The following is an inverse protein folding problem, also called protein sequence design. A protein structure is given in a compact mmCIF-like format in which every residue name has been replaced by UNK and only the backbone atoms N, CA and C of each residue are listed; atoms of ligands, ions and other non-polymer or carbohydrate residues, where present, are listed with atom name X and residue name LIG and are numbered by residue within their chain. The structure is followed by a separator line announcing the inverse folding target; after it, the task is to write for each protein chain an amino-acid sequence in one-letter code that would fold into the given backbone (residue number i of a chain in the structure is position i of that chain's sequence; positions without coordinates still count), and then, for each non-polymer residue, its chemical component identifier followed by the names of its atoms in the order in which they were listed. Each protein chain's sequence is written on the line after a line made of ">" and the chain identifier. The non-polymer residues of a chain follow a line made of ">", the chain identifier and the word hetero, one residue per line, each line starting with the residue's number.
data_IF_209747474003
#
_entry.id   IF_209747474003
#
_cell.length_a   1.000
_cell.length_b   1.000
_cell.length_c   1.000
_cell.angle_alpha   90.00
_cell.angle_beta   90.00
_cell.angle_gamma   90.00
#
_symmetry.space_group_name_H-M   'P 1'
#
loop_
_entity.id
_entity.type
_entity.pdbx_description
1 polymer ?
#
# COMPACT_ATOMS: atom_id res chain seq x y z
N UNK A 1 112.18 4.12 34.28
CA UNK A 1 111.27 4.73 35.93
C UNK A 1 109.62 4.25 35.77
N UNK A 2 109.30 3.42 36.00
CA UNK A 2 108.45 3.07 36.90
C UNK A 2 107.40 3.89 37.29
N UNK A 3 106.11 2.80 37.35
CA UNK A 3 105.21 2.20 37.64
C UNK A 3 103.83 2.11 37.49
N UNK A 4 103.57 0.65 37.27
CA UNK A 4 102.63 -0.03 37.76
C UNK A 4 100.52 0.99 37.67
N UNK A 5 100.19 0.07 36.87
CA UNK A 5 98.93 -1.04 37.38
C UNK A 5 97.79 -0.27 38.23
N UNK A 6 96.80 -0.62 37.76
CA UNK A 6 95.74 -1.69 38.26
C UNK A 6 94.42 -1.29 38.19
N UNK A 7 93.94 -2.36 37.40
CA UNK A 7 92.70 -3.08 37.71
C UNK A 7 91.63 -2.48 38.16
N UNK A 8 90.67 -2.04 37.77
CA UNK A 8 89.39 -2.38 38.54
C UNK A 8 88.10 -2.88 37.63
N UNK A 9 87.69 -3.36 37.46
CA UNK A 9 86.71 -4.43 37.24
C UNK A 9 85.69 -4.00 37.77
N UNK A 10 84.26 -3.17 36.93
CA UNK A 10 83.33 -3.40 37.62
C UNK A 10 82.09 -3.11 36.65
N UNK A 11 81.67 -4.39 36.69
CA UNK A 11 80.05 -4.96 36.67
C UNK A 11 79.35 -4.13 36.24
N UNK A 12 78.51 -4.83 35.55
CA UNK A 12 77.04 -4.80 34.80
C UNK A 12 75.99 -4.10 35.30
N UNK A 13 75.86 -2.82 34.66
CA UNK A 13 74.26 -2.18 34.68
C UNK A 13 73.37 -2.33 33.45
N UNK A 14 72.86 -3.28 33.76
CA UNK A 14 71.86 -3.64 32.40
C UNK A 14 70.65 -2.80 32.57
N UNK A 15 70.70 -2.00 31.26
CA UNK A 15 69.87 -1.03 30.78
C UNK A 15 68.57 -1.51 30.84
N UNK A 16 67.38 -1.38 31.45
CA UNK A 16 66.19 -2.07 31.64
C UNK A 16 65.58 -1.96 29.97
N UNK A 17 64.82 -2.54 29.28
CA UNK A 17 64.61 -2.15 28.14
C UNK A 17 62.78 -1.66 28.35
N UNK A 18 63.05 -0.79 27.92
CA UNK A 18 61.71 0.41 27.70
C UNK A 18 61.09 -0.45 27.10
N UNK A 19 59.79 -1.56 27.29
CA UNK A 19 58.65 -2.10 26.57
C UNK A 19 58.29 -1.10 26.03
N UNK A 20 58.06 -1.20 24.35
CA UNK A 20 57.57 -0.35 23.67
C UNK A 20 55.68 0.43 24.16
N UNK A 21 55.30 0.93 24.15
CA UNK A 21 53.67 1.23 24.83
C UNK A 21 52.75 0.29 23.99
N UNK A 22 52.19 -0.61 24.11
CA UNK A 22 51.00 -1.33 23.88
C UNK A 22 50.01 -0.45 22.95
N UNK A 23 49.89 -0.40 21.64
CA UNK A 23 49.12 0.75 21.46
C UNK A 23 47.93 -0.10 21.32
N UNK A 24 46.73 0.41 21.90
CA UNK A 24 45.52 -0.05 22.40
C UNK A 24 45.08 0.21 21.13
N UNK A 25 44.87 -0.53 20.53
CA UNK A 25 44.01 -0.69 19.49
C UNK A 25 42.30 0.03 19.63
N UNK A 26 42.49 1.45 18.72
CA UNK A 26 41.37 2.66 18.89
C UNK A 26 40.20 2.16 17.70
N UNK A 27 40.22 0.97 16.92
CA UNK A 27 39.21 -0.06 16.05
C UNK A 27 38.16 -0.40 16.69
N UNK A 28 37.57 -0.40 18.04
CA UNK A 28 36.34 -0.59 18.37
C UNK A 28 35.21 -0.29 18.17
N UNK A 29 35.99 1.20 18.70
CA UNK A 29 34.31 1.98 19.02
C UNK A 29 33.22 2.43 17.70
N UNK A 30 34.21 2.57 16.49
CA UNK A 30 33.55 3.15 15.55
C UNK A 30 32.34 1.41 14.54
N UNK A 31 32.94 0.00 14.98
CA UNK A 31 32.44 -0.89 14.70
C UNK A 31 30.95 -1.41 15.65
N UNK A 32 31.30 -0.84 16.66
CA UNK A 32 30.02 -1.02 17.56
C UNK A 32 29.43 -0.07 17.26
N UNK A 33 29.21 1.09 17.04
CA UNK A 33 28.39 1.74 16.57
C UNK A 33 27.65 1.42 15.57
N UNK A 34 28.59 1.05 14.45
CA UNK A 34 27.56 0.45 13.38
C UNK A 34 26.74 -0.81 13.68
N UNK A 35 27.22 -1.20 14.16
CA UNK A 35 26.45 -2.69 15.03
C UNK A 35 25.10 -2.13 15.79
N UNK A 36 25.27 -1.35 16.37
CA UNK A 36 24.25 -0.74 16.95
C UNK A 36 23.59 -0.25 15.64
N UNK A 37 23.98 0.58 15.22
CA UNK A 37 22.88 1.55 13.82
C UNK A 37 21.97 0.23 12.87
N UNK A 38 22.59 -0.81 12.93
CA UNK A 38 21.92 -1.68 12.30
C UNK A 38 20.87 -2.71 13.00
N UNK A 39 21.47 -2.89 14.09
CA UNK A 39 20.07 -3.61 14.78
C UNK A 39 19.38 -2.50 15.25
N UNK A 40 19.77 -1.49 15.69
CA UNK A 40 18.18 -0.43 15.70
C UNK A 40 17.57 -0.20 14.30
N UNK A 41 18.29 -0.14 13.37
CA UNK A 41 17.45 0.19 12.05
C UNK A 41 16.45 -1.70 12.17
N UNK A 42 17.40 -2.82 11.97
CA UNK A 42 16.13 -3.92 12.26
C UNK A 42 15.57 -3.80 13.24
N UNK A 43 15.34 -3.59 14.31
CA UNK A 43 14.25 -2.93 15.26
C UNK A 43 13.17 -2.10 14.95
N UNK A 44 13.86 -1.32 14.50
CA UNK A 44 12.40 0.11 13.90
C UNK A 44 12.06 -1.03 12.27
N UNK A 45 12.36 -1.89 11.68
CA UNK A 45 11.72 -2.53 10.47
C UNK A 45 11.00 -3.85 11.15
N UNK A 46 11.45 -4.18 12.00
CA UNK A 46 10.39 -5.20 12.77
C UNK A 46 9.34 -4.71 13.44
N UNK A 47 9.36 -3.40 13.98
CA UNK A 47 8.31 -2.72 14.41
C UNK A 47 7.37 -2.05 13.58
N UNK A 48 7.73 -1.59 12.61
CA UNK A 48 6.96 -1.28 11.61
C UNK A 48 6.04 -2.25 10.88
N UNK A 49 7.25 -3.41 10.73
CA UNK A 49 6.45 -4.73 10.11
C UNK A 49 5.23 -4.95 11.21
N UNK A 50 5.52 -5.46 12.23
CA UNK A 50 3.92 -5.42 13.27
C UNK A 50 3.32 -4.56 13.16
N UNK A 51 3.57 -3.55 12.80
CA UNK A 51 2.26 -2.18 12.91
C UNK A 51 1.95 -2.43 11.94
N UNK A 52 2.32 -2.53 10.89
CA UNK A 52 1.94 -2.93 9.32
C UNK A 52 0.38 -3.72 9.35
N UNK A 53 0.93 -4.64 10.15
CA UNK A 53 -0.10 -6.03 10.15
C UNK A 53 -1.03 -5.55 11.12
N UNK A 54 -0.89 -4.99 11.98
CA UNK A 54 -2.09 -4.61 13.18
C UNK A 54 -2.94 -3.35 12.20
N UNK A 55 -2.21 -2.81 11.03
CA UNK A 55 -3.48 -1.96 10.60
C UNK A 55 -3.36 -0.48 11.26
N UNK A 56 -2.68 0.21 12.17
CA UNK A 56 -2.58 1.11 12.84
C UNK A 56 -1.84 2.40 12.12
N UNK A 57 -1.40 1.65 11.60
CA UNK A 57 -0.60 2.74 10.23
C UNK A 57 -1.94 3.46 9.57
N UNK A 58 -3.13 2.83 9.49
CA UNK A 58 -4.25 3.15 8.80
C UNK A 58 -4.88 4.53 9.72
N UNK A 59 -4.84 4.99 10.85
CA UNK A 59 -4.82 6.27 11.70
C UNK A 59 -3.25 7.38 11.28
N UNK A 60 -2.62 7.16 10.72
CA UNK A 60 -1.32 7.57 10.50
C UNK A 60 -1.95 8.38 8.96
N UNK A 61 -1.76 7.08 8.20
CA UNK A 61 -2.39 7.14 6.63
C UNK A 61 -3.35 8.51 6.35
N UNK A 62 -4.35 8.20 7.30
CA UNK A 62 -5.52 8.91 7.08
C UNK A 62 -5.50 9.99 7.16
N UNK A 63 -4.59 10.63 8.89
CA UNK A 63 -4.05 11.73 9.21
C UNK A 63 -3.44 12.34 8.09
N UNK A 64 -2.33 11.55 7.05
CA UNK A 64 -1.49 12.60 6.73
C UNK A 64 -2.11 13.02 5.26
N UNK A 65 -3.21 12.03 4.32
CA UNK A 65 -3.99 12.01 3.49
C UNK A 65 -5.12 13.07 3.84
N UNK A 66 -5.86 12.94 5.09
CA UNK A 66 -6.86 14.08 4.94
C UNK A 66 -6.68 15.33 5.26
N UNK A 67 -4.83 15.55 6.09
CA UNK A 67 -4.01 16.64 5.84
C UNK A 67 -3.77 18.08 4.66
N UNK A 68 -4.12 16.87 3.63
CA UNK A 68 -4.17 17.32 2.44
C UNK A 68 -5.15 17.76 1.87
N UNK A 69 -6.88 16.87 2.25
CA UNK A 69 -7.68 16.95 1.69
C UNK A 69 -8.60 18.39 1.93
N UNK A 70 -9.45 19.19 0.41
CA UNK A 70 -9.79 20.27 1.11
C UNK A 70 -10.67 20.53 1.67
N UNK A 71 -10.72 21.16 3.21
CA UNK A 71 -11.66 21.12 4.11
C UNK A 71 -12.19 22.39 3.90
N UNK A 72 -13.56 22.22 3.47
CA UNK A 72 -14.62 23.30 4.20
C UNK A 72 -14.82 24.10 5.03
N UNK A 73 -15.43 24.87 5.39
CA UNK A 73 -15.53 25.97 6.27
C UNK A 73 -15.73 25.17 7.65
N UNK A 74 -16.42 23.93 7.92
CA UNK A 74 -16.61 23.39 9.07
C UNK A 74 -15.58 22.70 9.58
N UNK A 75 -14.65 22.35 8.72
CA UNK A 75 -13.27 21.09 8.60
C UNK A 75 -14.15 19.42 8.26
N UNK A 76 -14.81 19.55 7.61
CA UNK A 76 -15.35 18.57 6.90
C UNK A 76 -14.47 18.58 5.95
N UNK A 77 -14.23 16.75 5.48
CA UNK A 77 -13.65 16.81 3.70
C UNK A 77 -15.14 17.19 3.03
N UNK A 78 -14.45 17.61 1.63
CA UNK A 78 -15.23 17.90 0.63
C UNK A 78 -16.31 17.27 0.26
N UNK A 79 -17.78 18.11 0.42
CA UNK A 79 -19.11 17.04 -0.04
C UNK A 79 -18.98 16.84 -1.36
N UNK A 80 -18.63 15.78 -1.89
CA UNK A 80 -18.75 15.14 -3.28
C UNK A 80 -20.61 14.93 -3.41
N UNK A 81 -20.96 15.84 -5.03
CA UNK A 81 -22.11 15.75 -5.09
C UNK A 81 -22.29 14.62 -6.60
N UNK A 82 -22.59 13.84 -6.63
CA UNK A 82 -22.94 12.55 -7.04
C UNK A 82 -24.03 13.01 -7.99
N UNK A 83 -24.32 12.97 -9.21
CA UNK A 83 -25.89 12.89 -10.31
C UNK A 83 -27.04 11.78 -9.85
N UNK A 84 -27.87 11.57 -8.50
CA UNK A 84 -28.52 11.10 -7.82
C UNK A 84 -29.42 10.77 -8.36
N UNK A 85 -29.99 10.03 -8.95
CA UNK A 85 -31.20 9.43 -9.14
C UNK A 85 -31.35 8.49 -8.14
N UNK A 86 -33.05 7.99 -7.37
CA UNK A 86 -33.22 6.93 -6.29
C UNK A 86 -32.44 5.64 -6.50
N UNK A 87 -31.52 5.30 -7.52
CA UNK A 87 -31.32 4.22 -7.87
C UNK A 87 -29.66 3.75 -7.79
N UNK A 88 -29.22 4.80 -7.62
CA UNK A 88 -27.57 4.94 -6.62
C UNK A 88 -26.90 3.16 -6.22
N UNK A 89 -26.05 2.93 -6.28
CA UNK A 89 -25.59 1.92 -5.60
C UNK A 89 -24.06 2.27 -5.30
N UNK A 90 -23.11 1.46 -4.34
CA UNK A 90 -21.63 2.04 -3.67
C UNK A 90 -21.19 1.04 -3.61
N UNK A 91 -20.17 0.54 -3.47
CA UNK A 91 -19.15 -0.23 -2.97
C UNK A 91 -17.71 0.28 -2.75
N UNK A 92 -17.40 -0.26 -1.46
CA UNK A 92 -15.71 0.16 -1.26
C UNK A 92 -14.69 -0.85 -1.52
N UNK A 93 -13.75 -0.18 -2.29
CA UNK A 93 -12.69 -0.80 -3.03
C UNK A 93 -11.30 -0.12 -2.37
N UNK A 94 -10.69 -1.00 -1.71
CA UNK A 94 -9.47 -0.57 -1.08
C UNK A 94 -8.79 0.71 -0.31
N UNK A 95 -10.25 1.08 -0.28
CA UNK A 95 -10.03 2.73 0.58
C UNK A 95 -10.61 3.67 -0.51
N UNK A 96 -10.70 2.90 -1.62
CA UNK A 96 -11.90 4.08 -2.48
C UNK A 96 -12.96 3.27 -2.45
N UNK A 97 -14.07 4.62 -3.14
CA UNK A 97 -15.44 4.08 -3.50
C UNK A 97 -16.15 4.13 -4.78
N UNK A 98 -16.38 3.22 -5.50
CA UNK A 98 -17.33 2.98 -6.64
C UNK A 98 -18.50 3.27 -6.38
N UNK A 99 -19.05 4.59 -7.58
CA UNK A 99 -20.46 4.76 -7.15
C UNK A 99 -21.07 4.29 -8.64
N UNK A 100 -22.04 3.81 -8.45
CA UNK A 100 -23.09 4.01 -9.98
C UNK A 100 -24.07 4.39 -9.80
N UNK A 101 -25.20 5.39 -10.55
CA UNK A 101 -26.07 5.89 -11.35
C UNK A 101 -27.13 5.18 -12.77
N UNK A 102 -27.52 5.78 -12.60
CA UNK A 102 -28.79 5.84 -13.87
C UNK A 102 -27.70 6.47 -14.90
N UNK A 103 -26.71 7.67 -14.65
CA UNK A 103 -26.10 8.26 -15.50
C UNK A 103 -24.82 8.39 -16.01
N UNK A 104 -24.14 7.80 -14.58
CA UNK A 104 -22.84 7.81 -14.41
C UNK A 104 -22.37 6.69 -13.44
N UNK A 105 -20.58 6.16 -13.86
CA UNK A 105 -19.71 5.39 -13.19
C UNK A 105 -18.91 6.23 -12.54
N UNK A 106 -18.66 6.33 -11.39
CA UNK A 106 -17.67 7.44 -10.41
C UNK A 106 -16.50 6.34 -9.76
N UNK A 107 -15.36 6.32 -9.55
CA UNK A 107 -14.58 6.02 -8.73
C UNK A 107 -13.43 7.03 -8.19
N UNK A 108 -13.89 7.14 -6.49
CA UNK A 108 -13.03 8.06 -5.90
C UNK A 108 -12.28 7.37 -5.09
N UNK A 109 -11.29 8.31 -4.99
CA UNK A 109 -10.11 8.22 -4.01
C UNK A 109 -10.34 8.15 -2.41
N UNK A 110 -9.71 8.06 -1.35
CA UNK A 110 -9.55 7.81 -0.15
C UNK A 110 -9.55 9.58 0.09
N UNK A 111 -9.53 10.54 -0.59
CA UNK A 111 -9.27 11.92 -0.16
C UNK A 111 -11.28 12.54 -0.85
N UNK A 112 -11.95 11.63 -1.74
CA UNK A 112 -12.81 12.05 -2.33
C UNK A 112 -13.03 12.55 -3.74
N UNK A 113 -11.69 12.50 -4.15
CA UNK A 113 -11.76 13.39 -6.05
C UNK A 113 -11.73 11.90 -6.13
N UNK A 114 -12.75 12.43 -7.73
CA UNK A 114 -12.49 11.31 -8.63
C UNK A 114 -11.64 11.20 -9.34
N UNK A 115 -11.45 9.73 -9.40
CA UNK A 115 -10.62 8.91 -9.70
C UNK A 115 -10.98 8.72 -11.64
N UNK A 116 -11.86 8.35 -11.58
CA UNK A 116 -12.46 7.73 -12.74
C UNK A 116 -14.22 8.27 -12.64
N UNK A 117 -14.56 8.92 -14.24
CA UNK A 117 -15.78 9.26 -14.27
C UNK A 117 -16.41 8.33 -15.73
N UNK A 118 -17.31 8.20 -15.99
CA UNK A 118 -17.85 7.21 -17.10
C UNK A 118 -18.98 7.27 -17.21
N UNK A 119 -19.68 8.33 -18.22
CA UNK A 119 -21.25 8.91 -18.96
C UNK A 119 -21.69 7.39 -19.20
N UNK A 120 -23.14 7.10 -18.82
CA UNK A 120 -24.21 5.66 -18.79
C UNK A 120 -25.36 6.17 -19.04
N UNK A 121 -25.59 5.38 -19.47
CA UNK A 121 -27.36 5.05 -19.62
C UNK A 121 -28.14 3.63 -18.99
N UNK A 122 -28.28 3.47 -18.14
CA UNK A 122 -28.56 2.30 -17.13
C UNK A 122 -30.02 2.90 -16.70
N UNK A 123 -30.92 1.67 -16.75
CA UNK A 123 -32.09 1.83 -15.73
C UNK A 123 -31.90 1.16 -14.23
N UNK A 124 -31.37 0.06 -14.34
CA UNK A 124 -31.34 -0.66 -13.06
C UNK A 124 -30.01 -0.93 -12.96
N UNK A 125 -29.64 0.40 -12.48
CA UNK A 125 -27.56 0.14 -12.05
C UNK A 125 -27.50 -0.40 -10.46
N UNK A 126 -26.69 -1.39 -10.86
CA UNK A 126 -26.36 -2.54 -10.19
C UNK A 126 -24.24 -2.26 -9.84
N UNK A 127 -24.31 -2.85 -8.65
CA UNK A 127 -22.67 -3.23 -8.35
C UNK A 127 -22.65 -4.27 -7.68
N UNK A 128 -21.95 -5.32 -8.11
CA UNK A 128 -21.58 -6.43 -8.07
C UNK A 128 -19.69 -6.32 -6.96
N UNK A 129 -19.77 -6.64 -5.96
CA UNK A 129 -18.24 -6.37 -5.17
C UNK A 129 -17.55 -7.66 -4.71
N UNK A 130 -16.42 -7.43 -5.03
CA UNK A 130 -15.09 -8.30 -4.25
C UNK A 130 -14.61 -7.52 -3.30
N UNK A 131 -13.42 -7.86 -2.51
CA UNK A 131 -12.53 -6.89 -1.90
C UNK A 131 -11.94 -5.93 -2.51
N UNK A 132 -11.59 -6.23 -3.88
CA UNK A 132 -10.19 -5.31 -4.28
C UNK A 132 -11.10 -4.85 -5.55
N UNK A 133 -12.32 -5.11 -6.18
CA UNK A 133 -13.02 -4.83 -7.67
C UNK A 133 -14.24 -4.69 -7.43
N UNK A 134 -15.18 -3.72 -8.22
CA UNK A 134 -16.63 -3.98 -8.42
C UNK A 134 -16.74 -4.11 -10.13
N UNK A 135 -17.88 -4.74 -10.22
CA UNK A 135 -18.28 -4.84 -11.32
C UNK A 135 -19.69 -3.86 -11.46
N UNK A 136 -19.64 -3.13 -11.91
CA UNK A 136 -20.95 -2.39 -12.15
C UNK A 136 -21.90 -2.21 -13.87
N UNK A 137 -22.75 -2.36 -14.04
CA UNK A 137 -23.85 -3.05 -15.04
C UNK A 137 -25.04 -2.60 -14.42
N UNK A 138 -26.30 -2.67 -15.65
CA UNK A 138 -27.33 -2.80 -16.00
C UNK A 138 -27.83 -3.97 -15.60
N UNK A 139 -29.23 -4.04 -15.22
CA UNK A 139 -29.31 -5.49 -15.02
C UNK A 139 -31.12 -5.18 -16.12
N UNK A 140 -30.78 -5.95 -16.96
CA UNK A 140 -31.64 -5.78 -18.63
C UNK A 140 -30.49 -5.05 -19.64
N UNK A 141 -29.33 -4.96 -19.29
CA UNK A 141 -28.55 -3.80 -20.21
C UNK A 141 -27.31 -4.78 -20.72
N UNK A 142 -26.60 -4.86 -21.58
CA UNK A 142 -25.36 -5.98 -22.00
C UNK A 142 -24.22 -5.38 -21.74
N UNK A 143 -23.65 -3.98 -20.77
CA UNK A 143 -22.35 -4.19 -20.72
C UNK A 143 -22.11 -4.17 -19.08
N UNK A 144 -21.21 -4.81 -19.08
CA UNK A 144 -20.32 -4.83 -17.38
C UNK A 144 -19.24 -4.09 -17.89
N UNK A 145 -18.89 -3.18 -16.55
CA UNK A 145 -17.47 -2.15 -16.28
C UNK A 145 -16.99 -2.70 -15.02
N UNK A 146 -15.67 -3.31 -15.41
CA UNK A 146 -14.78 -3.70 -14.26
C UNK A 146 -14.17 -2.99 -13.47
N UNK A 147 -14.44 -2.11 -11.97
CA UNK A 147 -13.70 -0.98 -11.88
C UNK A 147 -12.61 -1.58 -10.55
N UNK A 148 -11.65 -1.09 -10.31
CA UNK A 148 -10.50 -1.11 -9.25
C UNK A 148 -10.50 -0.05 -8.51
N UNK A 149 -9.57 0.54 -7.25
CA UNK A 149 -9.21 1.59 -6.77
C UNK A 149 -8.68 2.58 -7.89
N UNK A 150 -7.89 2.22 -8.60
CA UNK A 150 -7.61 3.12 -9.90
C UNK A 150 -8.22 3.44 -11.12
N UNK A 151 -9.51 2.86 -10.91
CA UNK A 151 -10.13 3.36 -12.15
C UNK A 151 -10.58 2.12 -12.58
N UNK A 152 -11.40 1.95 -14.28
CA UNK A 152 -11.44 0.92 -15.31
C UNK A 152 -10.22 0.28 -15.01
N UNK A 153 -10.93 -1.13 -15.39
CA UNK A 153 -9.76 -2.37 -15.53
C UNK A 153 -10.16 -2.95 -16.79
N UNK A 154 -11.41 -3.01 -17.21
CA UNK A 154 -11.40 -3.37 -18.44
C UNK A 154 -13.74 -3.01 -18.78
N UNK A 155 -13.54 -3.58 -19.49
CA UNK A 155 -15.47 -2.91 -20.08
C UNK A 155 -15.67 -4.59 -20.89
N UNK A 156 -16.80 -5.01 -21.08
CA UNK A 156 -17.15 -6.09 -21.07
C UNK A 156 -17.88 -6.46 -21.60
N UNK A 157 -18.90 -6.82 -22.92
CA UNK A 157 -19.87 -6.46 -23.92
C UNK A 157 -20.29 -8.44 -23.91
N UNK A 158 -21.26 -8.28 -23.03
CA UNK A 158 -22.56 -9.70 -22.85
C UNK A 158 -22.82 -9.90 -24.22
N UNK A 159 -23.14 -11.37 -24.67
CA UNK A 159 -24.26 -11.49 -25.51
C UNK A 159 -25.86 -11.06 -25.52
N UNK A 160 -26.33 -10.98 -24.56
CA UNK A 160 -27.29 -11.25 -23.91
C UNK A 160 -27.44 -9.85 -23.12
N UNK A 161 -28.79 -9.97 -23.02
CA UNK A 161 -29.42 -8.90 -21.16
C UNK A 161 -28.96 -9.65 -20.21
N UNK A 162 -27.96 -8.69 -19.42
CA UNK A 162 -27.53 -9.50 -18.55
C UNK A 162 -28.68 -9.28 -17.09
N UNK A 163 -28.98 -10.50 -16.52
CA UNK A 163 -29.86 -10.56 -15.43
C UNK A 163 -28.54 -10.35 -14.32
N UNK A 164 -28.01 -11.07 -13.54
CA UNK A 164 -26.98 -10.91 -12.57
C UNK A 164 -25.65 -11.02 -13.34
N UNK A 165 -24.53 -10.50 -12.53
CA UNK A 165 -22.90 -10.26 -12.11
C UNK A 165 -22.87 -10.59 -10.58
N UNK A 166 -21.70 -11.38 -10.90
CA UNK A 166 -21.03 -11.64 -9.46
C UNK A 166 -19.42 -11.53 -10.15
N UNK A 167 -18.61 -11.14 -8.91
CA UNK A 167 -17.33 -10.63 -8.79
C UNK A 167 -16.12 -11.51 -7.56
N UNK A 168 -15.56 -12.36 -8.35
CA UNK A 168 -15.30 -13.33 -6.47
C UNK A 168 -13.59 -11.91 -6.31
N UNK A 169 -12.74 -12.75 -5.24
CA UNK A 169 -11.59 -12.09 -4.97
C UNK A 169 -10.59 -12.43 -6.05
N UNK A 170 -10.27 -13.53 -6.04
CA UNK A 170 -10.12 -14.03 -7.36
C UNK A 170 -9.69 -13.17 -8.45
N UNK A 171 -10.92 -12.20 -8.89
CA UNK A 171 -10.90 -11.56 -10.30
C UNK A 171 -11.84 -12.14 -11.14
N UNK A 172 -12.06 -13.37 -10.99
CA UNK A 172 -13.07 -13.98 -11.82
C UNK A 172 -14.78 -12.87 -12.28
N UNK A 173 -15.10 -13.19 -13.00
CA UNK A 173 -16.65 -12.13 -13.47
C UNK A 173 -17.45 -13.71 -14.25
N UNK A 174 -18.42 -13.86 -13.11
CA UNK A 174 -19.83 -14.61 -13.52
C UNK A 174 -20.61 -13.63 -13.97
N UNK A 175 -21.14 -13.71 -15.26
CA UNK A 175 -22.32 -13.52 -15.87
C UNK A 175 -23.65 -14.12 -16.40
N UNK A 176 -24.70 -14.06 -15.74
CA UNK A 176 -25.94 -14.99 -15.88
C UNK A 176 -26.48 -13.84 -16.98
N UNK A 177 -26.73 -14.29 -17.97
CA UNK A 177 -28.02 -13.14 -19.44
C UNK A 177 -28.57 -14.00 -19.89
N UNK A 178 -29.53 -13.67 -20.36
CA UNK A 178 -30.83 -13.97 -21.16
C UNK A 178 -30.37 -14.41 -23.04
N UNK A 179 -30.39 -15.64 -22.98
CA UNK A 179 -29.77 -15.37 -24.37
C UNK A 179 -30.48 -16.12 -25.44
N UNK A 180 -31.00 -15.80 -26.72
CA UNK A 180 -31.97 -16.60 -28.07
C UNK A 180 -31.75 -18.10 -27.89
N UNK A 181 -32.38 -19.07 -27.09
CA UNK A 181 -32.52 -20.82 -27.26
C UNK A 181 -32.34 -20.97 -25.76
N UNK A 182 -32.16 -20.50 -24.70
CA UNK A 182 -32.02 -20.88 -23.53
C UNK A 182 -32.62 -19.71 -22.37
N UNK A 183 -33.21 -20.22 -21.11
CA UNK A 183 -33.69 -19.26 -20.50
C UNK A 183 -33.04 -18.39 -19.96
N UNK A 184 -31.38 -19.11 -19.61
CA UNK A 184 -30.46 -18.21 -18.93
C UNK A 184 -28.99 -18.95 -19.61
N UNK A 185 -28.03 -18.01 -19.53
CA UNK A 185 -26.67 -18.42 -20.22
C UNK A 185 -25.80 -18.34 -18.57
N UNK A 186 -24.64 -18.81 -18.30
CA UNK A 186 -23.86 -18.54 -17.68
C UNK A 186 -22.38 -18.33 -18.15
N UNK A 187 -21.58 -17.62 -17.83
CA UNK A 187 -20.21 -16.73 -18.68
C UNK A 187 -19.63 -16.86 -17.29
N UNK A 188 -18.42 -17.37 -17.75
CA UNK A 188 -17.20 -17.29 -16.72
C UNK A 188 -16.09 -16.34 -17.44
N UNK A 189 -15.54 -15.24 -16.89
CA UNK A 189 -14.60 -14.42 -17.57
C UNK A 189 -12.85 -14.56 -16.56
#
# INVERSE_FOLDING_TARGET
>A
MDKRSRDNMTLGGGNPQEEPPRRVAKKSKRRFLWLALVTLLALIAVVLSVLYDRGEFDGLRRRVLYAKAQKDENGCAQLYRYASDQSGSFASLEGSLATVSMHQISVLDEAGKSVYEQAVKFQTPTLARSTARAAAYDVGGKTVYVLSAKGLVYRLDASGEILSAVLNDAGYLTVTSNESGCKAAVRVY
#
